data_IF_133804181814
#
_entry.id   IF_133804181814
#
_cell.length_a   1.000
_cell.length_b   1.000
_cell.length_c   1.000
_cell.angle_alpha   90.00
_cell.angle_beta   90.00
_cell.angle_gamma   90.00
#
_symmetry.space_group_name_H-M   'P 1'
#
loop_
_entity.id
_entity.type
_entity.pdbx_description
1 polymer ?
#
# COMPACT_ATOMS: atom_id res chain seq x y z
N UNK A 1 3.06 19.73 19.61
CA UNK A 1 3.01 19.73 18.27
C UNK A 1 3.48 20.67 17.69
N UNK A 2 4.77 21.24 16.90
CA UNK A 2 5.06 22.54 16.09
C UNK A 2 4.24 22.88 15.27
N UNK A 3 4.14 23.80 14.55
CA UNK A 3 2.91 23.91 13.19
C UNK A 3 3.87 23.33 11.83
N UNK A 4 5.32 23.66 12.09
CA UNK A 4 6.27 22.62 10.96
C UNK A 4 6.32 20.77 11.30
N UNK A 5 6.15 20.53 12.33
CA UNK A 5 5.61 19.09 12.59
C UNK A 5 4.18 18.70 12.26
N UNK A 6 3.08 19.93 12.58
CA UNK A 6 1.85 19.98 11.27
C UNK A 6 1.98 19.64 10.36
N UNK A 7 2.59 20.45 9.42
CA UNK A 7 2.52 21.20 7.94
C UNK A 7 3.10 19.42 7.54
N UNK A 8 4.02 18.59 7.89
CA UNK A 8 4.86 17.61 7.58
C UNK A 8 3.97 16.22 7.77
N UNK A 9 3.33 16.05 8.75
CA UNK A 9 2.17 15.20 8.85
C UNK A 9 0.92 15.17 7.98
N UNK A 10 0.55 16.66 7.57
CA UNK A 10 -0.29 16.84 6.37
C UNK A 10 0.22 16.71 5.48
N UNK A 11 1.45 16.80 4.36
CA UNK A 11 1.60 16.91 3.51
C UNK A 11 2.17 15.23 3.38
N UNK A 12 2.53 14.01 4.73
CA UNK A 12 2.73 12.85 4.47
C UNK A 12 0.95 12.45 4.35
N UNK A 13 0.22 13.34 5.15
CA UNK A 13 -1.46 12.27 4.73
C UNK A 13 -1.94 12.53 3.66
N UNK A 14 -1.54 14.08 2.71
CA UNK A 14 -2.00 14.29 1.50
C UNK A 14 -1.52 13.34 0.48
N UNK A 15 -0.35 13.16 0.50
CA UNK A 15 0.56 11.63 -0.56
C UNK A 15 0.52 10.42 -0.05
N UNK A 16 -0.36 10.25 0.69
CA UNK A 16 -0.30 8.76 1.61
C UNK A 16 -2.15 8.87 1.01
N UNK A 17 -2.99 9.79 0.78
CA UNK A 17 -4.51 9.88 0.49
C UNK A 17 -4.72 9.20 -0.41
N UNK A 18 -3.88 9.37 -2.08
CA UNK A 18 -3.84 8.51 -3.09
C UNK A 18 -3.48 6.87 -2.60
N UNK A 19 -2.63 6.54 -1.43
CA UNK A 19 -2.68 5.29 -1.39
C UNK A 19 -3.38 4.60 -0.88
N UNK A 20 -4.36 5.53 0.70
CA UNK A 20 -5.49 5.14 1.28
C UNK A 20 -6.11 4.28 0.33
N UNK A 21 -6.82 5.11 -1.17
CA UNK A 21 -7.81 4.38 -2.12
C UNK A 21 -7.55 3.03 -2.69
N UNK A 22 -6.53 2.45 -2.46
CA UNK A 22 -5.94 1.26 -2.60
C UNK A 22 -5.91 0.33 -1.99
N UNK A 23 -5.74 0.73 -0.54
CA UNK A 23 -5.96 -0.29 0.52
C UNK A 23 -7.31 -0.22 1.58
N UNK A 24 -7.74 0.86 0.95
CA UNK A 24 -9.49 1.18 1.90
C UNK A 24 -10.50 -0.14 2.54
N UNK A 25 -10.45 -0.93 0.90
CA UNK A 25 -11.14 -2.50 0.82
C UNK A 25 -10.25 -3.47 1.11
N UNK A 26 -8.82 -3.45 1.13
CA UNK A 26 -7.71 -4.77 1.75
C UNK A 26 -7.99 -5.42 3.05
N UNK A 27 -8.24 -6.74 3.07
CA UNK A 27 -7.56 -7.29 4.51
C UNK A 27 -6.65 -6.94 4.81
N UNK A 28 -6.37 -7.62 5.90
CA UNK A 28 -5.08 -7.34 6.54
C UNK A 28 -4.14 -8.49 6.05
N UNK A 29 -4.41 -9.95 5.78
CA UNK A 29 -3.41 -10.43 4.67
C UNK A 29 -2.59 -9.39 3.34
N UNK A 30 -3.65 -8.92 2.77
CA UNK A 30 -3.32 -8.25 1.65
C UNK A 30 -2.64 -7.44 1.56
N UNK A 31 -2.56 -6.45 3.14
CA UNK A 31 -1.60 -4.96 3.77
C UNK A 31 -0.29 -5.41 3.91
N UNK A 32 -0.47 -6.55 4.64
CA UNK A 32 0.82 -7.57 4.88
C UNK A 32 1.43 -7.96 3.69
N UNK A 33 1.20 -8.86 2.63
CA UNK A 33 1.70 -8.55 1.23
C UNK A 33 2.15 -7.60 0.33
N UNK A 34 1.57 -6.56 0.60
CA UNK A 34 1.80 -5.53 -0.33
C UNK A 34 2.95 -4.92 0.25
N UNK A 35 3.38 -5.01 1.90
CA UNK A 35 4.62 -3.69 2.67
C UNK A 35 5.54 -4.87 2.63
N UNK A 36 5.58 -6.30 2.28
CA UNK A 36 5.88 -7.13 1.60
C UNK A 36 7.00 -6.93 0.67
N UNK A 37 6.38 -6.90 -0.36
CA UNK A 37 6.75 -6.70 -1.72
C UNK A 37 7.12 -5.22 -1.65
N UNK A 38 7.03 -4.92 -1.28
CA UNK A 38 7.65 -2.50 -1.27
C UNK A 38 8.97 -3.42 -0.84
N UNK A 39 9.21 -3.85 0.75
CA UNK A 39 10.73 -3.97 1.60
C UNK A 39 11.11 -4.57 0.75
N UNK A 40 10.61 -6.19 -0.36
CA UNK A 40 11.81 -6.71 -1.20
C UNK A 40 12.14 -5.95 -2.58
N UNK A 41 11.57 -4.68 -2.68
CA UNK A 41 12.49 -3.56 -3.70
C UNK A 41 13.82 -3.18 -3.08
N UNK A 42 13.94 -3.44 -1.71
CA UNK A 42 15.62 -3.33 -1.20
C UNK A 42 15.88 -1.72 -0.94
N UNK A 43 15.07 -0.98 -1.31
CA UNK A 43 15.34 0.79 -1.10
C UNK A 43 14.80 1.15 -0.06
N UNK A 44 15.47 1.97 0.21
CA UNK A 44 14.46 2.73 1.99
C UNK A 44 13.74 3.46 1.35
N UNK A 45 12.29 3.88 2.27
CA UNK A 45 11.17 4.17 1.87
C UNK A 45 11.12 5.41 0.99
N UNK A 46 11.66 6.23 1.16
CA UNK A 46 12.44 7.11 0.59
C UNK A 46 12.82 7.62 -0.74
N UNK A 47 12.83 6.34 -1.31
CA UNK A 47 13.84 6.18 -2.86
C UNK A 47 12.31 5.35 -3.50
N UNK A 48 11.22 5.00 -2.53
CA UNK A 48 10.38 4.15 -3.24
C UNK A 48 9.57 4.93 -4.05
N UNK A 49 9.29 5.15 -5.66
CA UNK A 49 8.13 5.75 -6.09
C UNK A 49 7.04 5.43 -6.10
N UNK A 50 6.06 6.70 -6.86
CA UNK A 50 4.57 6.43 -6.57
C UNK A 50 4.16 4.93 -7.55
N UNK A 51 4.72 4.94 -8.17
CA UNK A 51 4.88 3.97 -10.14
C UNK A 51 5.15 2.63 -9.52
N UNK A 52 6.06 2.55 -8.73
CA UNK A 52 6.54 1.26 -8.39
C UNK A 52 5.48 0.68 -6.73
N UNK A 53 5.02 1.87 -5.92
CA UNK A 53 3.77 1.45 -5.70
C UNK A 53 2.66 0.61 -6.47
N UNK A 54 2.16 1.88 -6.89
CA UNK A 54 0.96 1.20 -7.99
C UNK A 54 1.48 -0.24 -8.51
N UNK A 55 2.67 -0.35 -8.81
CA UNK A 55 2.45 -1.68 -9.57
C UNK A 55 2.72 -2.80 -8.80
N UNK A 56 3.07 -2.67 -7.88
CA UNK A 56 3.21 -3.58 -6.73
C UNK A 56 1.32 -3.75 -5.83
N UNK A 57 0.75 -2.91 -6.11
CA UNK A 57 -0.65 -3.09 -5.68
C UNK A 57 -1.44 -3.58 -6.40
N UNK A 58 -1.58 -3.12 -8.26
CA UNK A 58 -2.07 -3.78 -9.03
C UNK A 58 -1.53 -5.10 -8.97
N UNK A 59 -0.50 -6.07 -8.75
CA UNK A 59 -0.15 -7.17 -8.67
C UNK A 59 -0.58 -7.82 -7.56
N UNK A 60 -0.92 -7.25 -6.20
CA UNK A 60 -1.51 -8.06 -5.06
C UNK A 60 -3.00 -8.00 -5.19
N UNK A 61 -3.69 -6.76 -5.49
CA UNK A 61 -4.65 -6.62 -6.13
C UNK A 61 -5.36 -8.00 -6.93
N UNK A 62 -4.58 -8.45 -7.82
CA UNK A 62 -4.94 -9.63 -8.68
C UNK A 62 -4.33 -10.78 -8.14
N UNK A 63 -3.15 -10.92 -7.55
CA UNK A 63 -2.84 -11.74 -6.56
C UNK A 63 -4.09 -12.52 -5.81
N UNK A 64 -4.41 -11.62 -5.00
CA UNK A 64 -5.33 -12.17 -3.38
C UNK A 64 -6.96 -11.57 -4.02
N UNK A 65 -6.87 -11.59 -5.18
CA UNK A 65 -8.58 -11.73 -5.85
C UNK A 65 -9.17 -12.96 -5.57
N UNK A 66 -10.08 -13.00 -4.82
CA UNK A 66 -10.96 -14.60 -4.01
C UNK A 66 -10.34 -15.37 -2.88
N UNK A 67 -9.29 -14.62 -2.84
CA UNK A 67 -8.37 -15.47 -1.25
C UNK A 67 -9.60 -15.52 -0.25
N UNK A 68 -10.61 -14.93 0.03
CA UNK A 68 -11.53 -15.03 0.89
C UNK A 68 -13.11 -15.92 0.50
N UNK A 69 -12.82 -16.13 -1.27
CA UNK A 69 -13.89 -16.84 -2.04
C UNK A 69 -13.70 -17.94 -1.84
N UNK A 70 -14.96 -18.43 -1.38
CA UNK A 70 -14.73 -20.06 -0.98
C UNK A 70 -14.80 -20.75 -1.80
N UNK A 71 -15.54 -20.41 -2.84
CA UNK A 71 -15.68 -20.86 -4.77
C UNK A 71 -14.51 -20.95 -5.63
N UNK A 72 -13.55 -20.08 -4.94
CA UNK A 72 -11.80 -19.91 -5.39
C UNK A 72 -11.48 -20.91 -4.96
N UNK A 73 -11.33 -21.94 -3.97
CA UNK A 73 -10.42 -22.91 -3.70
C UNK A 73 -10.55 -24.60 -4.49
N UNK A 74 -11.51 -24.44 -5.55
CA UNK A 74 -11.44 -25.37 -6.40
C UNK A 74 -10.09 -25.89 -7.69
#
# INVERSE_FOLDING_TARGET
>A
MSPATLAQVMDVHEALESFGGYTEWWNAPTQIKFAQRALALGKPLRELTVGELQDIAAAVAEEMKGYFDPRSQV
#
